data_IF_938724599499
#
_entry.id   IF_938724599499
#
_cell.length_a   1.000
_cell.length_b   1.000
_cell.length_c   1.000
_cell.angle_alpha   90.00
_cell.angle_beta   90.00
_cell.angle_gamma   90.00
#
_symmetry.space_group_name_H-M   'P 1'
#
loop_
_entity.id
_entity.type
_entity.pdbx_description
1 polymer ?
#
# COMPACT_ATOMS: atom_id res chain seq x y z
N UNK A 1 -4.66 26.84 38.53
CA UNK A 1 -4.45 25.18 37.80
C UNK A 1 -3.30 25.50 36.21
N UNK A 2 -2.33 25.14 36.49
CA UNK A 2 -1.40 25.50 34.88
C UNK A 2 -2.10 23.18 34.83
N UNK A 3 -2.33 23.41 33.97
CA UNK A 3 -2.57 22.10 32.92
C UNK A 3 -1.15 21.63 32.17
N UNK A 4 -0.76 20.44 32.98
CA UNK A 4 0.69 20.08 32.60
C UNK A 4 0.49 19.92 31.24
N UNK A 5 1.76 20.55 30.55
CA UNK A 5 1.96 20.96 29.06
C UNK A 5 2.72 19.75 28.44
N UNK A 6 2.44 18.66 27.70
CA UNK A 6 3.14 17.31 27.75
C UNK A 6 4.54 17.51 26.81
N UNK A 7 5.91 17.32 27.02
CA UNK A 7 7.09 17.92 26.72
C UNK A 7 7.04 17.62 25.35
N UNK A 8 6.32 16.95 24.55
CA UNK A 8 6.23 17.01 23.24
C UNK A 8 5.48 17.80 22.54
N UNK A 9 4.71 18.84 23.31
CA UNK A 9 3.49 19.29 22.22
C UNK A 9 3.84 20.41 21.45
N UNK A 10 4.65 20.96 21.50
CA UNK A 10 6.06 21.98 20.55
C UNK A 10 5.87 21.05 19.69
N UNK A 11 6.58 20.00 19.71
CA UNK A 11 7.50 19.29 18.38
C UNK A 11 6.11 18.48 17.70
N UNK A 12 4.98 18.36 18.37
CA UNK A 12 3.86 17.46 17.69
C UNK A 12 3.13 18.69 16.89
N UNK A 13 2.93 20.05 17.50
CA UNK A 13 2.51 21.23 17.04
C UNK A 13 3.00 21.41 15.81
N UNK A 14 4.59 21.31 16.00
CA UNK A 14 5.78 21.85 14.79
C UNK A 14 4.83 21.33 13.46
N UNK A 15 5.43 19.73 13.95
CA UNK A 15 5.28 18.30 12.97
C UNK A 15 3.70 18.74 12.00
N UNK A 16 2.71 18.60 12.71
CA UNK A 16 1.26 18.59 12.52
C UNK A 16 1.29 19.65 11.42
N UNK A 17 1.62 21.32 11.60
CA UNK A 17 2.12 22.69 10.89
C UNK A 17 2.84 22.02 9.15
N UNK A 18 4.03 21.54 9.70
CA UNK A 18 4.72 21.79 8.70
C UNK A 18 4.21 20.70 7.45
N UNK A 19 3.83 19.61 8.33
CA UNK A 19 3.31 18.09 7.08
C UNK A 19 2.28 17.97 6.87
N UNK A 20 0.77 18.53 7.31
CA UNK A 20 -0.11 18.95 7.45
C UNK A 20 -1.05 17.78 7.82
N UNK A 21 -0.89 16.94 8.76
CA UNK A 21 -1.16 15.91 9.37
C UNK A 21 -2.03 16.00 11.02
N UNK A 22 -3.32 15.63 11.25
CA UNK A 22 -3.76 15.83 12.64
C UNK A 22 -3.04 15.42 13.53
N UNK A 23 -2.33 16.58 14.75
CA UNK A 23 -1.50 16.51 15.98
C UNK A 23 -2.52 15.06 16.52
N UNK A 24 -3.33 14.68 16.47
CA UNK A 24 -4.45 13.83 17.50
C UNK A 24 -3.89 12.29 16.63
N UNK A 25 -3.38 12.23 15.27
CA UNK A 25 -2.97 11.34 14.04
C UNK A 25 -1.50 11.22 14.89
N UNK A 26 -0.60 12.22 15.22
CA UNK A 26 0.88 11.83 15.47
C UNK A 26 1.00 11.36 16.62
N UNK A 27 -0.05 12.04 17.63
CA UNK A 27 -0.56 11.04 19.06
C UNK A 27 -0.57 10.18 19.33
N UNK A 28 -1.82 9.70 18.82
CA UNK A 28 -2.17 8.07 18.59
C UNK A 28 -1.04 7.26 18.06
N UNK A 29 -0.51 7.07 17.06
CA UNK A 29 1.10 6.57 16.74
C UNK A 29 1.66 6.58 17.50
N UNK A 30 2.95 7.82 18.15
CA UNK A 30 3.85 7.71 19.06
C UNK A 30 3.16 7.17 20.12
N UNK A 31 1.91 7.26 20.58
CA UNK A 31 1.53 6.27 21.73
C UNK A 31 1.97 4.86 21.53
N UNK A 32 0.93 4.69 20.28
CA UNK A 32 0.91 2.60 19.82
C UNK A 32 2.42 2.37 19.28
N UNK A 33 3.20 3.31 18.97
CA UNK A 33 5.03 2.67 18.70
C UNK A 33 5.93 2.63 20.04
N UNK A 34 5.92 3.42 20.68
CA UNK A 34 6.77 3.43 21.85
C UNK A 34 5.92 4.08 23.16
N UNK A 35 4.69 4.38 23.44
CA UNK A 35 4.61 4.67 24.71
C UNK A 35 4.74 5.56 25.57
N UNK A 36 5.61 7.21 24.59
CA UNK A 36 6.78 7.91 25.09
C UNK A 36 7.84 7.50 25.40
N UNK A 37 8.46 6.51 25.37
CA UNK A 37 9.21 6.31 25.31
C UNK A 37 10.69 6.90 23.89
N UNK A 38 10.70 7.85 24.62
CA UNK A 38 12.32 8.35 23.30
C UNK A 38 13.21 7.59 22.91
N UNK A 39 13.52 6.41 23.81
CA UNK A 39 14.73 6.01 23.94
C UNK A 39 14.57 4.38 23.62
N UNK A 40 13.46 4.17 22.66
CA UNK A 40 12.88 2.86 22.41
C UNK A 40 13.53 2.08 21.25
N UNK A 41 13.98 1.05 21.08
CA UNK A 41 14.52 0.74 20.36
C UNK A 41 13.50 -0.90 19.82
N UNK A 42 13.40 -1.09 18.64
CA UNK A 42 12.61 -2.37 18.62
C UNK A 42 13.47 -3.78 18.51
N UNK A 43 13.19 -5.33 18.64
CA UNK A 43 13.86 -5.87 18.12
C UNK A 43 14.44 -6.16 16.15
N UNK A 44 13.47 -4.99 15.41
CA UNK A 44 13.92 -5.19 14.29
C UNK A 44 14.39 -3.45 14.29
N UNK A 45 14.73 -2.89 14.96
CA UNK A 45 15.95 -1.56 14.87
C UNK A 45 15.21 -0.44 14.83
N UNK A 46 14.12 -0.42 15.01
CA UNK A 46 13.09 1.04 14.97
C UNK A 46 13.28 1.66 15.44
N UNK A 47 13.46 3.46 15.77
CA UNK A 47 13.90 3.85 16.86
C UNK A 47 13.18 5.25 17.05
N UNK A 48 13.00 5.78 18.49
CA UNK A 48 12.54 6.55 18.88
C UNK A 48 11.17 6.75 19.04
N UNK A 49 10.43 7.64 19.21
CA UNK A 49 9.07 8.03 19.35
C UNK A 49 8.04 7.22 18.68
N UNK A 50 8.31 7.46 17.37
CA UNK A 50 7.63 7.21 16.26
C UNK A 50 8.26 6.03 15.77
N UNK A 51 9.04 5.29 16.14
CA UNK A 51 9.73 3.82 15.51
C UNK A 51 9.84 3.81 14.34
N UNK A 52 10.85 4.75 14.05
CA UNK A 52 11.65 4.97 12.18
C UNK A 52 12.59 4.00 12.20
N UNK A 53 12.15 3.19 11.13
CA UNK A 53 13.54 2.00 10.71
C UNK A 53 14.63 3.22 10.44
N UNK A 54 15.55 2.48 10.55
CA UNK A 54 16.68 3.41 10.20
C UNK A 54 17.20 3.70 8.36
N UNK A 55 16.76 2.93 7.61
CA UNK A 55 16.44 3.12 5.78
C UNK A 55 15.61 4.54 5.56
N UNK A 56 14.72 4.08 6.76
CA UNK A 56 13.81 5.84 6.96
C UNK A 56 14.16 6.74 7.16
N UNK A 57 14.50 6.59 8.08
CA UNK A 57 14.94 7.88 9.10
C UNK A 57 16.56 8.26 8.16
N UNK A 58 17.18 7.52 7.67
CA UNK A 58 18.22 8.28 6.51
C UNK A 58 17.77 8.74 5.44
N UNK A 59 16.94 8.28 4.83
CA UNK A 59 15.95 9.33 3.31
C UNK A 59 15.58 10.33 4.15
N UNK A 60 14.43 10.61 5.14
CA UNK A 60 13.66 11.10 5.59
C UNK A 60 14.71 12.56 6.38
N UNK A 61 15.87 12.20 7.04
CA UNK A 61 16.86 12.62 7.64
C UNK A 61 17.55 14.06 6.73
N UNK A 62 18.15 13.63 5.75
CA UNK A 62 18.16 13.80 4.26
C UNK A 62 17.57 14.99 3.86
N UNK A 63 16.15 14.02 3.43
CA UNK A 63 15.01 15.16 2.93
C UNK A 63 14.57 16.51 3.48
N UNK A 64 14.45 16.66 4.92
CA UNK A 64 13.98 17.67 5.24
C UNK A 64 15.10 18.45 6.62
N UNK A 65 16.21 17.63 6.91
CA UNK A 65 16.99 18.18 7.74
C UNK A 65 16.86 17.86 9.39
N UNK A 66 16.73 16.92 9.36
CA UNK A 66 16.44 16.15 10.75
C UNK A 66 17.84 16.39 11.53
N UNK A 67 19.19 16.73 11.31
CA UNK A 67 20.07 16.22 11.68
C UNK A 67 20.38 14.26 11.57
N UNK A 68 21.37 14.32 12.43
CA UNK A 68 21.89 12.83 12.29
C UNK A 68 21.10 11.90 13.49
N UNK A 69 20.98 12.36 14.96
CA UNK A 69 20.39 11.64 16.02
C UNK A 69 18.71 11.31 15.45
N UNK A 70 18.51 9.57 15.62
CA UNK A 70 16.99 9.51 15.05
C UNK A 70 16.38 9.47 17.09
N UNK A 71 17.02 10.01 17.95
CA UNK A 71 16.14 9.85 19.00
C UNK A 71 16.03 10.77 19.64
N UNK A 72 16.65 11.92 19.19
CA UNK A 72 16.44 13.58 19.54
C UNK A 72 14.59 13.44 19.15
N UNK A 73 13.93 14.41 19.78
CA UNK A 73 12.94 13.95 20.09
C UNK A 73 11.68 14.76 19.29
N UNK A 74 12.12 16.00 18.83
CA UNK A 74 12.04 16.68 17.74
C UNK A 74 11.97 16.21 16.23
N UNK A 75 13.40 15.40 16.29
CA UNK A 75 13.86 15.15 14.52
C UNK A 75 13.03 13.87 14.94
N UNK A 76 12.70 12.97 15.66
CA UNK A 76 12.08 11.65 15.48
C UNK A 76 10.42 11.86 14.91
N UNK A 77 9.90 12.78 15.74
CA UNK A 77 8.30 13.69 15.49
C UNK A 77 8.65 14.07 14.20
N UNK A 78 8.96 14.89 13.57
CA UNK A 78 8.77 15.08 12.60
C UNK A 78 9.37 14.19 11.40
N UNK A 79 10.10 13.36 11.56
CA UNK A 79 10.38 11.77 10.99
C UNK A 79 9.27 11.27 10.99
N UNK A 80 8.60 11.30 11.81
CA UNK A 80 7.19 10.90 12.12
C UNK A 80 6.23 10.74 11.10
N UNK A 81 5.99 12.06 11.33
CA UNK A 81 4.73 12.81 10.41
C UNK A 81 4.94 13.41 9.32
N UNK A 82 6.33 13.21 8.46
CA UNK A 82 6.68 13.34 7.73
C UNK A 82 6.13 11.72 6.97
N UNK A 83 6.47 10.74 7.67
CA UNK A 83 6.01 9.29 7.13
C UNK A 83 5.05 9.38 7.16
N UNK A 84 4.13 9.63 8.27
CA UNK A 84 2.97 9.40 7.91
C UNK A 84 2.31 10.54 6.60
N UNK A 85 2.09 11.58 6.26
CA UNK A 85 2.04 12.41 5.19
C UNK A 85 1.83 11.68 3.96
N UNK A 86 3.51 11.07 3.85
CA UNK A 86 3.85 10.42 2.27
C UNK A 86 3.53 9.03 2.36
N UNK A 87 2.76 8.71 3.60
CA UNK A 87 1.50 7.29 3.76
C UNK A 87 0.49 7.56 3.25
N UNK A 88 -0.11 9.13 3.73
CA UNK A 88 -1.24 9.78 3.31
C UNK A 88 -1.79 9.40 1.92
N UNK A 89 -0.52 10.11 1.71
CA UNK A 89 -0.50 10.83 -0.23
C UNK A 89 -0.87 9.75 -0.81
N UNK A 90 -0.22 9.11 -0.35
CA UNK A 90 0.47 7.74 -1.56
C UNK A 90 -1.21 6.52 -1.47
N UNK A 91 -1.84 6.78 -0.51
CA UNK A 91 -3.05 5.76 -0.04
C UNK A 91 -4.13 6.13 0.25
N UNK A 92 -4.63 7.71 0.46
CA UNK A 92 -5.98 7.97 0.43
C UNK A 92 -6.71 7.39 1.65
N UNK A 93 -6.42 6.49 2.20
CA UNK A 93 -7.20 5.24 3.50
C UNK A 93 -6.29 5.22 4.44
N UNK A 94 -6.92 5.09 5.90
CA UNK A 94 -6.05 5.66 7.24
C UNK A 94 -6.02 3.60 7.23
N UNK A 95 -6.46 2.83 6.74
CA UNK A 95 -6.17 1.67 6.86
C UNK A 95 -4.86 0.84 6.67
N UNK A 96 -5.04 1.73 5.39
CA UNK A 96 -3.25 1.12 4.24
C UNK A 96 -2.51 1.87 4.77
N UNK A 97 -2.66 3.32 5.06
CA UNK A 97 -1.33 4.28 5.55
C UNK A 97 -1.11 3.31 6.71
N UNK A 98 -2.01 3.06 7.93
CA UNK A 98 -1.30 2.45 9.23
C UNK A 98 -0.25 1.13 8.51
N UNK A 99 -1.39 0.55 7.57
CA UNK A 99 -0.52 -0.92 7.90
C UNK A 99 0.79 -0.39 6.50
N UNK A 100 1.03 0.56 5.77
CA UNK A 100 2.47 1.06 5.11
C UNK A 100 3.12 1.64 5.89
N UNK A 101 2.51 2.13 7.17
CA UNK A 101 3.40 2.47 8.11
C UNK A 101 4.45 1.69 8.95
N UNK A 102 3.30 0.66 9.57
CA UNK A 102 4.07 -0.49 10.63
C UNK A 102 4.67 -1.66 9.54
N UNK A 103 4.32 -1.76 8.17
CA UNK A 103 4.72 -3.23 7.55
C UNK A 103 5.37 -2.66 6.61
N UNK A 104 5.72 -1.15 5.94
CA UNK A 104 6.39 -1.05 4.98
C UNK A 104 5.13 -0.92 3.66
N UNK A 105 5.60 -0.07 2.85
CA UNK A 105 4.36 0.45 2.02
C UNK A 105 4.54 -1.02 0.60
N UNK A 106 5.78 -1.34 0.20
CA UNK A 106 6.00 -2.59 -0.77
C UNK A 106 4.65 -3.52 0.00
N UNK A 107 4.55 -4.18 1.29
CA UNK A 107 3.61 -4.75 1.51
C UNK A 107 1.99 -4.73 2.01
N UNK A 108 2.02 -3.05 1.63
CA UNK A 108 1.07 -2.32 1.71
C UNK A 108 0.16 -2.26 0.07
N UNK A 109 0.94 -2.55 -0.84
CA UNK A 109 0.85 -2.67 -2.07
C UNK A 109 0.16 -3.93 -2.22
N UNK A 110 1.33 -4.77 -2.12
CA UNK A 110 0.82 -5.96 -2.30
C UNK A 110 -0.22 -6.55 -1.78
N UNK A 111 -0.68 -5.85 -0.80
CA UNK A 111 -2.27 -6.21 -0.10
C UNK A 111 -3.28 -5.38 -0.80
N UNK A 112 -3.45 -3.96 -1.27
CA UNK A 112 -4.45 -3.50 -1.52
C UNK A 112 -4.11 -4.09 -3.17
N UNK A 113 -3.81 -4.76 -3.55
CA UNK A 113 -3.41 -5.17 -4.91
C UNK A 113 -4.06 -6.99 -4.54
N UNK A 114 -4.22 -7.55 -3.91
CA UNK A 114 -4.51 -8.90 -3.35
C UNK A 114 -3.55 -9.73 -3.41
N UNK A 115 -2.46 -9.46 -3.56
CA UNK A 115 -0.93 -10.51 -3.58
C UNK A 115 -0.63 -11.31 -2.79
N UNK A 116 -0.73 -10.24 -1.43
CA UNK A 116 -0.55 -10.98 -0.44
C UNK A 116 -1.56 -10.19 0.74
N UNK A 117 -1.46 -11.32 2.25
CA UNK A 117 -2.37 -10.41 3.07
C UNK A 117 -1.26 -9.66 4.31
N UNK A 118 -1.83 -9.02 5.01
CA UNK A 118 -1.09 -8.47 5.83
C UNK A 118 -0.82 -9.69 7.64
N UNK A 119 0.22 -9.32 7.67
CA UNK A 119 1.14 -9.91 8.79
C UNK A 119 -0.59 -9.87 9.75
N UNK A 120 -0.63 -10.84 10.80
CA UNK A 120 -1.22 -10.86 11.88
C UNK A 120 -0.94 -8.89 12.95
N UNK A 121 -0.27 -9.28 13.41
CA UNK A 121 0.67 -7.87 14.36
C UNK A 121 0.32 -6.69 13.53
N UNK A 122 0.19 -6.13 12.13
CA UNK A 122 -0.06 -5.02 11.14
C UNK A 122 -1.31 -5.22 11.39
N UNK A 123 -2.39 -6.16 11.22
CA UNK A 123 -3.76 -6.20 10.73
C UNK A 123 -4.02 -5.95 12.89
N UNK A 124 -3.63 -5.99 13.97
CA UNK A 124 -3.95 -5.93 15.37
C UNK A 124 -3.73 -4.40 15.16
N UNK A 125 -2.50 -3.87 14.92
CA UNK A 125 -1.67 -2.16 15.23
C UNK A 125 -3.18 -1.50 14.33
N UNK A 126 -3.56 -1.37 13.00
CA UNK A 126 -4.45 -1.09 11.99
C UNK A 126 -6.11 -0.63 12.34
N UNK A 127 -6.35 -2.16 13.18
CA UNK A 127 -7.72 -2.46 14.12
C UNK A 127 -7.69 -1.34 15.46
N UNK A 128 -6.25 -1.59 16.26
CA UNK A 128 -6.21 -0.81 17.29
C UNK A 128 -6.44 0.84 16.94
N UNK A 129 -5.46 0.86 15.80
CA UNK A 129 -5.21 2.70 15.63
C UNK A 129 -6.36 3.45 15.02
N UNK A 130 -6.69 2.71 13.63
CA UNK A 130 -7.43 3.77 12.57
C UNK A 130 -8.90 3.71 13.03
N UNK A 131 -9.92 3.26 13.98
CA UNK A 131 -10.42 4.07 14.58
C UNK A 131 -10.98 5.71 15.36
N UNK A 132 -9.69 5.36 15.88
CA UNK A 132 -9.40 6.91 16.99
C UNK A 132 -8.75 8.02 15.43
N UNK A 133 -8.39 7.46 14.48
CA UNK A 133 -7.68 8.24 13.34
C UNK A 133 -8.91 9.08 12.39
N UNK A 134 -10.14 8.34 12.53
CA UNK A 134 -11.68 8.34 12.17
C UNK A 134 -12.01 7.89 10.64
N UNK A 135 -11.14 6.15 10.68
CA UNK A 135 -11.72 5.35 10.16
C UNK A 135 -12.41 4.16 11.15
N UNK A 136 -13.57 4.65 11.01
CA UNK A 136 -15.02 3.65 11.21
C UNK A 136 -16.30 4.57 11.41
N UNK A 137 -16.58 3.54 10.01
CA UNK A 137 -18.13 3.79 9.87
C UNK A 137 -18.73 5.19 8.76
N UNK A 138 -18.65 4.67 7.88
CA UNK A 138 -19.52 5.10 6.33
C UNK A 138 -21.15 5.43 7.48
N UNK A 139 -20.93 6.59 8.63
CA UNK A 139 -22.43 6.92 9.15
C UNK A 139 -22.19 8.10 10.00
N UNK A 140 -21.70 9.30 9.12
CA UNK A 140 -22.28 10.81 9.34
C UNK A 140 -22.07 11.63 8.67
N UNK A 141 -23.70 11.88 8.07
CA UNK A 141 -23.81 13.17 6.30
C UNK A 141 -25.05 13.87 6.88
N UNK A 142 -25.02 14.83 6.96
CA UNK A 142 -25.62 16.03 6.56
C UNK A 142 -25.14 17.26 5.98
N UNK A 143 -24.97 18.23 5.57
CA UNK A 143 -25.96 18.08 4.38
C UNK A 143 -25.52 17.55 2.87
N UNK A 144 -25.85 17.57 1.66
CA UNK A 144 -27.11 17.36 1.10
C UNK A 144 -27.07 16.73 0.18
N UNK A 145 -28.58 15.96 -0.06
CA UNK A 145 -28.53 15.41 -1.22
C UNK A 145 -29.84 15.94 -2.35
N UNK A 146 -30.10 16.05 -3.66
CA UNK A 146 -29.41 14.88 -4.11
C UNK A 146 -28.94 15.76 -6.03
N UNK A 147 -27.93 14.52 -6.44
CA UNK A 147 -28.92 13.87 -7.51
C UNK A 147 -28.19 12.80 -7.94
N UNK A 148 -29.12 11.77 -8.16
CA UNK A 148 -28.74 10.61 -9.63
C UNK A 148 -30.01 10.54 -10.35
N UNK A 149 -30.17 10.63 -11.43
CA UNK A 149 -29.75 9.32 -12.12
C UNK A 149 -29.47 9.48 -13.42
N UNK A 150 -29.31 8.88 -14.83
CA UNK A 150 -27.65 9.28 -15.86
C UNK A 150 -28.84 9.23 -17.28
N UNK A 151 -27.70 10.55 -18.15
CA UNK A 151 -28.19 10.41 -19.30
C UNK A 151 -28.05 9.33 -20.49
N UNK A 152 -27.51 8.26 -20.44
CA UNK A 152 -26.97 7.25 -21.21
C UNK A 152 -27.92 6.06 -21.60
N UNK A 153 -28.91 5.93 -21.15
CA UNK A 153 -29.66 4.76 -21.03
C UNK A 153 -31.12 5.27 -22.14
N UNK A 154 -31.34 5.90 -22.80
CA UNK A 154 -32.33 7.16 -23.87
C UNK A 154 -31.60 6.45 -24.80
N UNK A 155 -31.53 5.23 -25.64
CA UNK A 155 -31.15 5.00 -26.80
C UNK A 155 -32.07 3.53 -27.17
N UNK A 156 -33.51 3.71 -27.09
CA UNK A 156 -34.58 2.46 -27.64
C UNK A 156 -34.90 2.59 -29.51
N UNK A 157 -33.48 2.47 -29.36
CA UNK A 157 -33.47 2.07 -30.51
C UNK A 157 -34.16 0.76 -30.75
N UNK A 158 -35.89 0.42 -31.28
CA UNK A 158 -36.78 -0.48 -32.11
C UNK A 158 -38.43 -0.07 -31.35
N UNK A 159 -38.83 0.51 -32.33
CA UNK A 159 -40.08 0.10 -32.99
C UNK A 159 -40.51 1.06 -34.04
N UNK A 160 -40.57 -0.05 -34.92
CA UNK A 160 -41.39 0.69 -36.20
C UNK A 160 -42.65 -0.38 -36.63
N UNK A 161 -43.93 -0.54 -36.76
CA UNK A 161 -44.54 -1.17 -36.82
C UNK A 161 -45.66 -1.22 -37.84
N UNK A 162 -45.85 -2.57 -38.76
CA UNK A 162 -46.82 -2.03 -39.81
C UNK A 162 -45.99 -2.98 -41.21
N UNK A 163 -46.41 -4.03 -42.77
CA UNK A 163 -47.31 -4.81 -41.68
C UNK A 163 -47.66 -5.51 -42.83
N UNK A 164 -48.05 -7.13 -42.41
CA UNK A 164 -48.25 -8.07 -42.76
C UNK A 164 -48.06 -8.44 -44.27
N UNK A 165 -47.28 -9.53 -45.18
CA UNK A 165 -47.85 -10.60 -45.89
C UNK A 165 -46.61 -11.98 -45.56
N UNK A 166 -47.76 -13.03 -46.21
CA UNK A 166 -46.97 -14.38 -46.00
C UNK A 166 -46.28 -14.84 -47.26
N UNK A 167 -45.88 -16.10 -46.88
CA UNK A 167 -46.09 -17.14 -48.64
C UNK A 167 -44.28 -16.72 -49.21
N UNK A 168 -43.15 -17.66 -49.60
CA UNK A 168 -43.73 -19.14 -49.53
C UNK A 168 -42.18 -19.81 -49.04
N UNK A 169 -42.32 -21.60 -49.20
CA UNK A 169 -41.37 -22.28 -49.08
C UNK A 169 -40.80 -22.24 -50.05
N UNK A 170 -39.24 -22.61 -50.36
CA UNK A 170 -38.68 -23.55 -50.93
C UNK A 170 -37.72 -24.71 -50.18
N UNK A 171 -37.46 -25.93 -50.55
CA UNK A 171 -36.45 -27.12 -50.07
C UNK A 171 -35.16 -26.80 -50.80
N UNK A 172 -33.96 -28.02 -49.97
CA UNK A 172 -33.78 -28.89 -49.86
C UNK A 172 -31.84 -28.42 -50.13
N UNK A 173 -31.12 -29.55 -49.55
CA UNK A 173 -30.03 -30.32 -50.68
C UNK A 173 -28.69 -30.17 -50.83
N UNK A 174 -27.79 -30.85 -50.36
CA UNK A 174 -27.09 -32.01 -49.37
C UNK A 174 -25.96 -32.21 -49.50
N UNK A 175 -24.91 -32.77 -48.15
CA UNK A 175 -24.15 -33.45 -47.83
C UNK A 175 -23.09 -33.18 -48.58
N UNK A 176 -21.33 -33.57 -47.96
CA UNK A 176 -20.15 -33.16 -48.29
C UNK A 176 -18.75 -33.88 -49.16
N UNK A 177 -18.07 -33.70 -48.58
CA UNK A 177 -16.60 -34.25 -49.18
C UNK A 177 -15.58 -33.06 -48.47
N UNK A 178 -14.43 -33.69 -48.04
CA UNK A 178 -13.59 -34.97 -47.14
C UNK A 178 -12.65 -34.69 -46.48
N UNK A 179 -11.98 -35.64 -45.44
CA UNK A 179 -10.70 -35.68 -44.79
C UNK A 179 -9.31 -35.06 -45.54
N UNK A 180 -8.00 -35.17 -44.67
CA UNK A 180 -8.13 -36.22 -43.33
C UNK A 180 -6.45 -35.33 -42.91
N UNK A 181 -6.11 -35.47 -41.58
CA UNK A 181 -5.13 -35.66 -40.75
C UNK A 181 -4.27 -36.91 -41.58
N UNK A 182 -2.90 -37.34 -41.36
CA UNK A 182 -2.36 -38.31 -40.01
C UNK A 182 -0.68 -37.69 -40.11
N UNK A 183 -0.39 -37.67 -38.34
CA UNK A 183 0.51 -38.34 -37.96
C UNK A 183 2.52 -37.40 -38.19
N UNK A 184 3.07 -37.83 -37.42
CA UNK A 184 4.54 -37.15 -36.95
C UNK A 184 5.16 -38.49 -36.61
N UNK A 185 6.93 -38.77 -36.35
CA UNK A 185 7.77 -39.26 -35.82
C UNK A 185 8.84 -39.31 -34.87
N UNK A 186 8.65 -39.41 -33.55
CA UNK A 186 10.16 -39.99 -33.01
C UNK A 186 11.22 -40.33 -33.36
N UNK A 187 12.30 -39.80 -33.12
CA UNK A 187 13.15 -39.84 -31.78
C UNK A 187 14.03 -38.79 -31.60
N UNK A 188 15.30 -38.76 -30.81
CA UNK A 188 15.87 -39.29 -29.42
C UNK A 188 16.69 -38.76 -28.71
N UNK A 189 17.01 -38.93 -27.68
CA UNK A 189 18.38 -38.23 -26.98
C UNK A 189 19.38 -39.52 -26.81
N UNK A 190 20.72 -38.89 -26.45
CA UNK A 190 21.15 -39.48 -24.97
C UNK A 190 22.16 -38.26 -24.15
N UNK A 191 22.51 -38.35 -23.16
CA UNK A 191 23.00 -37.73 -21.74
C UNK A 191 24.61 -37.28 -21.86
N UNK A 192 24.65 -36.34 -21.38
CA UNK A 192 25.87 -36.52 -20.59
C UNK A 192 26.79 -34.99 -19.63
N UNK A 193 26.62 -34.53 -18.32
CA UNK A 193 27.11 -33.18 -18.53
C UNK A 193 27.37 -32.82 -16.37
N UNK A 194 28.34 -33.36 -15.82
CA UNK A 194 27.83 -32.94 -14.52
C UNK A 194 28.74 -31.81 -14.06
N UNK A 195 28.55 -30.09 -13.31
CA UNK A 195 29.04 -29.01 -13.02
C UNK A 195 28.89 -28.15 -11.87
N UNK A 196 29.36 -28.49 -10.85
CA UNK A 196 28.87 -27.94 -9.75
C UNK A 196 29.39 -26.21 -9.97
N UNK A 197 29.11 -24.91 -10.09
CA UNK A 197 29.64 -23.92 -9.43
C UNK A 197 29.27 -22.92 -8.37
N UNK A 198 29.37 -23.37 -7.26
CA UNK A 198 29.63 -22.02 -6.31
C UNK A 198 31.47 -20.99 -6.38
N UNK A 199 31.60 -20.32 -6.61
CA UNK A 199 32.93 -19.48 -6.68
C UNK A 199 32.79 -18.14 -5.75
N UNK A 200 32.86 -17.97 -5.16
CA UNK A 200 33.36 -16.93 -3.99
C UNK A 200 34.63 -16.75 -3.86
N UNK A 201 34.89 -15.21 -4.65
CA UNK A 201 36.30 -15.14 -4.37
C UNK A 201 36.91 -14.16 -3.30
N UNK A 202 37.32 -14.59 -1.92
CA UNK A 202 37.45 -13.75 -1.28
C UNK A 202 39.14 -13.67 -1.21
N UNK A 203 40.04 -12.03 -1.85
CA UNK A 203 41.13 -12.34 -1.44
C UNK A 203 41.80 -10.70 -0.92
N UNK A 204 42.40 -10.42 0.26
CA UNK A 204 42.73 -8.87 0.64
C UNK A 204 43.98 -8.73 0.37
N UNK A 205 44.84 -7.30 0.63
CA UNK A 205 45.77 -7.43 0.46
C UNK A 205 46.56 -6.42 0.04
N UNK A 206 46.82 -5.07 0.65
CA UNK A 206 48.39 -4.34 0.45
C UNK A 206 48.48 -3.14 -0.74
N UNK A 207 48.58 -2.04 -0.15
CA UNK A 207 50.08 -1.06 -0.50
C UNK A 207 50.86 -1.14 -1.84
N UNK A 208 50.80 0.21 -2.33
CA UNK A 208 51.89 1.21 -2.22
C UNK A 208 51.65 2.28 -3.10
N UNK A 209 51.47 3.48 -3.30
CA UNK A 209 52.16 4.67 -2.86
C UNK A 209 52.06 6.03 -2.62
#
# INVERSE_FOLDING_TARGET
MHADVHPYAASVAEASQRFGIPERWIWRVMHAESRGNARAVSHAGAMGLMQIMPATWAMLSARHGLGADPFDVRSNILAGAAYLRAMWDRYRDVSLMLAAYNAGPGRADAFASGRRGLPAETRAYVARIAPELGASGIASRAAAPPSVAPGWQRSTLFAARGDNASIVEDRARAVPDSSSLPESPTAAAPATGAGRHQLFVPLSGQDRR
#
